data_IF_436458804584
#
_entry.id   IF_436458804584
#
_cell.length_a   1.000
_cell.length_b   1.000
_cell.length_c   1.000
_cell.angle_alpha   90.00
_cell.angle_beta   90.00
_cell.angle_gamma   90.00
#
_symmetry.space_group_name_H-M   'P 1'
#
loop_
_entity.id
_entity.type
_entity.pdbx_description
1 polymer ?
#
# COMPACT_ATOMS: atom_id res chain seq x y z
N UNK A 1 -11.12 23.71 20.38
CA UNK A 1 -11.18 23.00 18.71
C UNK A 1 -12.19 22.05 18.31
N UNK A 2 -12.41 21.41 17.51
CA UNK A 2 -13.28 20.27 17.27
C UNK A 2 -13.17 20.28 15.47
N UNK A 3 -13.95 19.52 15.18
CA UNK A 3 -13.89 18.71 13.73
C UNK A 3 -14.92 20.11 13.08
N UNK A 4 -14.76 20.19 11.65
CA UNK A 4 -15.93 21.44 10.93
C UNK A 4 -17.10 21.38 11.05
N UNK A 5 -17.89 20.01 11.35
CA UNK A 5 -18.96 19.47 11.74
C UNK A 5 -19.38 20.46 13.00
N UNK A 6 -18.39 20.63 14.07
CA UNK A 6 -18.42 21.06 15.45
C UNK A 6 -19.03 22.70 15.92
N UNK A 7 -18.83 23.49 14.25
CA UNK A 7 -19.02 24.75 14.83
C UNK A 7 -19.79 25.16 15.00
N UNK A 8 -21.10 24.72 15.07
CA UNK A 8 -22.55 24.97 15.85
C UNK A 8 -22.32 25.06 17.29
N UNK A 9 -21.89 23.79 17.59
CA UNK A 9 -21.83 23.79 19.16
C UNK A 9 -20.35 24.33 19.93
N UNK A 10 -19.52 24.50 19.08
CA UNK A 10 -18.51 25.35 19.25
C UNK A 10 -18.81 27.20 19.68
N UNK A 11 -19.61 27.57 18.65
CA UNK A 11 -19.76 28.81 18.65
C UNK A 11 -20.87 29.37 20.17
N UNK A 12 -21.89 28.56 20.21
CA UNK A 12 -23.05 27.95 21.29
C UNK A 12 -22.11 28.39 22.68
N UNK A 13 -21.10 27.40 22.84
CA UNK A 13 -20.12 27.48 24.20
C UNK A 13 -19.53 28.65 24.25
N UNK A 14 -19.02 29.24 23.32
CA UNK A 14 -18.05 30.46 23.34
C UNK A 14 -19.49 32.07 23.77
N UNK A 15 -20.83 32.24 23.34
CA UNK A 15 -21.25 32.77 23.76
C UNK A 15 -21.68 32.23 25.07
N UNK A 16 -22.41 30.85 25.68
CA UNK A 16 -22.37 30.95 26.99
C UNK A 16 -21.61 31.19 28.17
N UNK A 17 -20.41 30.88 27.28
CA UNK A 17 -19.18 31.41 28.20
C UNK A 17 -18.88 32.77 29.07
N UNK A 18 -19.40 33.39 27.46
CA UNK A 18 -19.23 35.22 27.60
C UNK A 18 -20.46 35.67 28.20
N UNK A 19 -21.74 35.18 28.43
CA UNK A 19 -23.16 35.02 29.60
C UNK A 19 -22.66 34.95 30.81
N UNK A 20 -22.37 33.96 31.11
CA UNK A 20 -22.37 33.54 32.67
C UNK A 20 -20.83 33.43 33.16
N UNK A 21 -20.20 33.65 32.51
CA UNK A 21 -18.62 34.40 33.13
C UNK A 21 -18.35 35.21 32.99
N UNK A 22 -18.38 35.62 31.64
CA UNK A 22 -18.00 37.23 31.11
C UNK A 22 -16.41 37.18 30.25
N UNK A 23 -16.40 35.72 30.25
CA UNK A 23 -14.95 35.69 29.72
C UNK A 23 -14.32 35.47 28.01
N UNK A 24 -13.80 35.96 27.38
CA UNK A 24 -13.49 35.89 26.07
C UNK A 24 -12.76 34.35 26.07
N UNK A 25 -13.49 33.78 25.15
CA UNK A 25 -12.83 32.52 24.37
C UNK A 25 -12.85 32.60 23.26
N UNK A 26 -11.96 31.49 22.40
CA UNK A 26 -11.82 31.12 20.84
C UNK A 26 -12.37 29.83 20.21
N UNK A 27 -12.69 29.89 19.06
CA UNK A 27 -13.08 28.40 18.75
C UNK A 27 -12.45 28.25 17.66
N UNK A 28 -11.84 26.81 17.12
CA UNK A 28 -10.89 26.92 15.93
C UNK A 28 -11.86 25.75 16.01
N UNK A 29 -11.47 25.07 14.49
CA UNK A 29 -12.37 24.21 13.96
C UNK A 29 -10.89 23.66 12.32
N UNK A 30 -10.58 22.59 12.70
CA UNK A 30 -9.98 21.67 11.17
C UNK A 30 -11.39 20.89 10.39
N UNK A 31 -10.91 21.18 8.93
CA UNK A 31 -11.43 20.73 7.69
C UNK A 31 -11.67 19.11 7.98
N UNK A 32 -12.66 18.76 7.26
CA UNK A 32 -12.83 17.65 7.48
C UNK A 32 -11.54 16.84 6.37
N UNK A 33 -10.99 15.34 6.62
CA UNK A 33 -10.00 14.99 6.23
C UNK A 33 -10.80 14.19 4.82
N UNK A 34 -10.16 14.28 3.53
CA UNK A 34 -10.21 13.60 2.52
C UNK A 34 -9.63 13.36 1.80
N UNK A 35 -9.74 12.23 1.16
CA UNK A 35 -8.03 12.43 0.14
C UNK A 35 -7.93 12.55 -1.33
N UNK A 36 -7.16 12.56 -1.78
CA UNK A 36 -6.78 13.19 -2.90
C UNK A 36 -7.97 12.72 -3.80
N UNK A 37 -8.44 11.16 -3.99
CA UNK A 37 -9.48 10.69 -4.87
C UNK A 37 -10.81 11.36 -4.07
N UNK A 38 -10.87 12.36 -3.19
CA UNK A 38 -12.28 12.79 -2.57
C UNK A 38 -13.07 11.65 -1.88
N UNK A 39 -12.53 10.56 -1.43
CA UNK A 39 -12.60 9.61 -0.53
C UNK A 39 -12.53 10.32 1.20
N UNK A 40 -13.88 9.94 1.62
CA UNK A 40 -13.79 10.49 3.39
C UNK A 40 -12.67 9.79 4.11
N UNK A 41 -11.40 9.61 4.29
CA UNK A 41 -10.82 8.64 5.06
C UNK A 41 -11.33 7.78 6.27
N UNK A 42 -12.84 8.55 7.07
CA UNK A 42 -13.02 7.41 8.01
C UNK A 42 -13.82 6.13 7.54
N UNK A 43 -14.27 6.20 6.28
CA UNK A 43 -15.10 5.60 5.10
C UNK A 43 -14.46 4.43 4.36
N UNK A 44 -13.49 4.47 4.90
CA UNK A 44 -12.47 2.84 3.92
C UNK A 44 -13.04 1.66 3.45
N UNK A 45 -12.97 1.06 2.07
CA UNK A 45 -14.28 -0.08 1.69
C UNK A 45 -13.96 -1.58 3.04
N UNK A 46 -13.07 -1.09 3.69
CA UNK A 46 -13.10 -1.96 5.22
C UNK A 46 -13.25 -1.97 6.15
N UNK A 47 -14.31 -0.71 5.89
CA UNK A 47 -14.71 0.27 7.30
C UNK A 47 -14.13 1.05 8.03
N UNK A 48 -13.74 1.21 8.82
CA UNK A 48 -13.51 2.49 10.05
C UNK A 48 -11.98 1.64 10.49
N UNK A 49 -11.04 3.14 10.48
CA UNK A 49 -9.61 2.36 10.71
C UNK A 49 -9.37 3.03 12.47
N UNK A 50 -10.04 2.10 13.25
CA UNK A 50 -9.95 1.95 14.73
C UNK A 50 -8.33 2.24 14.88
N UNK A 51 -8.48 2.29 16.23
CA UNK A 51 -7.07 2.85 17.13
C UNK A 51 -6.85 1.88 18.36
N UNK A 52 -7.55 1.30 18.43
CA UNK A 52 -7.95 0.03 19.64
C UNK A 52 -7.27 -0.85 18.92
N UNK A 53 -6.10 -1.37 19.41
CA UNK A 53 -5.16 -3.12 18.74
C UNK A 53 -6.29 -4.58 19.03
N UNK A 54 -7.72 -4.17 19.71
CA UNK A 54 -8.24 -5.37 19.74
C UNK A 54 -9.31 -5.28 18.64
N UNK A 55 -9.43 -4.19 18.39
CA UNK A 55 -10.02 -3.96 16.70
C UNK A 55 -9.81 -3.78 15.75
N UNK A 56 -8.40 -3.76 15.59
CA UNK A 56 -7.77 -2.91 14.40
C UNK A 56 -6.10 -3.02 15.05
N UNK A 57 -5.80 -4.54 14.94
CA UNK A 57 -4.15 -4.57 15.22
C UNK A 57 -3.21 -3.65 14.37
N UNK A 58 -1.93 -3.45 14.98
CA UNK A 58 -0.60 -2.54 14.26
C UNK A 58 -0.52 -2.72 12.96
N UNK A 59 -0.35 -3.56 12.28
CA UNK A 59 -0.37 -4.34 11.43
C UNK A 59 -0.90 -3.97 10.22
N UNK A 60 -2.34 -4.24 10.05
CA UNK A 60 -3.53 -3.43 9.17
C UNK A 60 -3.59 -2.32 9.53
N UNK A 61 -3.48 -1.43 10.88
CA UNK A 61 -2.95 -0.10 11.16
C UNK A 61 -2.09 0.71 9.81
N UNK A 62 -1.21 0.08 10.29
CA UNK A 62 -0.28 0.55 9.34
C UNK A 62 -0.31 0.58 7.84
N UNK A 63 -0.83 -0.85 7.45
CA UNK A 63 -0.72 -0.70 5.93
C UNK A 63 -1.97 0.27 5.56
N UNK A 64 -2.97 0.40 6.27
CA UNK A 64 -3.83 1.80 5.87
C UNK A 64 -2.95 2.45 5.56
N UNK A 65 -2.16 3.39 6.38
CA UNK A 65 -0.87 4.18 6.29
C UNK A 65 -0.31 4.23 4.57
N UNK A 66 0.49 2.58 4.78
CA UNK A 66 1.24 2.56 4.27
C UNK A 66 0.56 2.25 2.51
N UNK A 67 -0.73 2.06 2.40
CA UNK A 67 -1.26 2.39 0.91
C UNK A 67 -2.03 4.16 0.72
N UNK A 68 -1.33 4.72 1.37
CA UNK A 68 -1.87 6.50 1.36
C UNK A 68 -1.41 6.77 -0.55
N UNK A 69 -1.92 7.37 -0.71
CA UNK A 69 -2.04 8.15 -2.28
C UNK A 69 -1.05 9.01 -2.21
N UNK A 70 -0.01 8.77 -3.30
CA UNK A 70 1.60 10.09 -3.33
C UNK A 70 0.95 11.18 -3.24
N UNK A 71 0.02 11.48 -3.52
CA UNK A 71 -0.59 13.23 -3.21
C UNK A 71 -1.40 13.39 -1.78
N UNK A 72 -1.22 12.61 -1.05
CA UNK A 72 -1.86 12.89 0.21
C UNK A 72 -0.37 12.24 1.16
N UNK A 73 0.56 11.79 1.05
CA UNK A 73 2.06 11.45 1.86
C UNK A 73 2.44 12.74 2.61
N UNK A 74 2.57 13.54 1.61
CA UNK A 74 3.15 15.08 2.43
C UNK A 74 2.18 15.81 3.28
N UNK A 75 0.96 15.53 2.73
CA UNK A 75 -0.24 16.48 3.69
C UNK A 75 -0.84 15.67 4.86
N UNK A 76 -0.34 14.26 5.03
CA UNK A 76 -0.59 13.25 5.93
C UNK A 76 0.59 13.01 7.24
N UNK A 77 1.92 13.27 6.68
CA UNK A 77 2.87 13.91 7.20
C UNK A 77 2.52 14.58 8.49
N UNK A 78 2.21 15.72 7.66
CA UNK A 78 1.70 17.57 8.67
C UNK A 78 1.06 17.31 9.47
N UNK A 79 -0.64 16.21 9.15
CA UNK A 79 -1.07 16.35 9.79
C UNK A 79 -1.71 15.24 11.04
N UNK A 80 -0.67 13.60 11.09
CA UNK A 80 -0.79 12.64 11.32
C UNK A 80 0.62 12.48 12.35
N UNK A 81 1.65 12.93 12.14
CA UNK A 81 3.01 12.43 12.52
C UNK A 81 3.28 13.69 13.58
N UNK A 82 4.41 13.63 14.25
CA UNK A 82 5.37 14.78 15.21
C UNK A 82 6.53 14.90 14.27
N UNK A 83 6.84 14.64 13.42
CA UNK A 83 8.27 14.63 12.27
C UNK A 83 8.37 15.91 12.13
N UNK A 84 9.23 16.81 12.34
CA UNK A 84 9.37 17.74 11.89
C UNK A 84 9.87 18.53 10.37
N UNK A 85 8.63 19.55 10.37
CA UNK A 85 8.79 20.23 9.12
C UNK A 85 9.54 19.63 7.80
N UNK A 86 11.09 19.96 8.33
CA UNK A 86 12.19 20.28 7.36
C UNK A 86 12.32 18.59 6.88
N UNK A 87 12.16 17.80 7.30
CA UNK A 87 12.22 16.49 6.93
C UNK A 87 10.72 16.16 6.50
N UNK A 88 10.00 16.43 6.65
CA UNK A 88 9.00 16.60 6.03
C UNK A 88 8.80 17.04 4.43
N UNK A 89 9.52 18.48 4.17
CA UNK A 89 9.85 18.70 2.97
C UNK A 89 11.07 17.88 1.95
N UNK A 90 11.96 17.19 2.75
CA UNK A 90 12.83 16.47 2.25
C UNK A 90 12.02 15.28 1.74
N UNK A 91 10.89 14.50 2.77
CA UNK A 91 9.97 13.01 2.06
C UNK A 91 9.34 13.87 1.13
N UNK A 92 8.71 14.76 0.86
CA UNK A 92 7.73 15.01 -0.13
C UNK A 92 8.31 15.27 -1.75
N UNK A 93 9.48 15.79 -1.39
CA UNK A 93 10.53 15.73 -2.48
C UNK A 93 10.71 14.62 -3.19
N UNK A 94 10.69 13.28 -2.61
CA UNK A 94 10.86 12.28 -3.37
C UNK A 94 9.47 11.45 -3.93
N UNK A 95 10.15 11.34 -5.39
CA UNK A 95 9.54 10.83 -6.38
C UNK A 95 9.50 9.28 -7.11
N UNK A 96 8.56 9.09 -8.24
CA UNK A 96 8.88 7.94 -8.73
C UNK A 96 9.20 6.35 -7.77
N UNK A 97 9.88 5.84 -7.74
CA UNK A 97 9.92 4.59 -6.70
C UNK A 97 10.71 5.22 -5.49
N UNK A 98 11.43 6.56 -5.12
CA UNK A 98 11.52 6.92 -3.79
C UNK A 98 10.00 7.11 -2.67
N UNK A 99 9.37 7.65 -3.35
CA UNK A 99 7.85 7.80 -2.87
C UNK A 99 7.40 6.52 -1.49
N UNK A 100 8.04 5.60 -2.10
CA UNK A 100 7.36 4.25 -1.22
C UNK A 100 8.09 4.59 0.05
N UNK A 101 9.47 5.59 0.31
CA UNK A 101 9.87 5.37 1.78
C UNK A 101 9.57 6.68 2.45
N UNK A 102 8.33 7.83 1.75
CA UNK A 102 7.97 8.31 2.66
C UNK A 102 6.97 7.69 3.25
N UNK A 103 6.29 6.83 2.46
CA UNK A 103 5.11 6.18 2.84
C UNK A 103 5.45 5.50 3.89
N UNK A 104 6.50 4.53 4.02
CA UNK A 104 6.95 3.80 4.91
C UNK A 104 7.35 4.50 6.40
N UNK A 105 8.15 5.71 6.34
CA UNK A 105 7.43 6.69 7.47
C UNK A 105 6.69 7.25 7.59
N UNK A 106 5.46 7.41 6.90
CA UNK A 106 4.17 8.08 7.92
C UNK A 106 3.60 7.22 8.44
N UNK A 107 3.70 5.51 7.37
CA UNK A 107 2.92 4.76 8.23
C UNK A 107 3.78 4.43 9.75
N UNK A 108 4.83 3.83 9.91
CA UNK A 108 5.72 4.01 10.91
C UNK A 108 5.44 5.03 12.01
N UNK A 109 5.49 6.14 12.17
CA UNK A 109 5.43 7.19 12.63
C UNK A 109 3.75 7.20 13.39
N UNK A 110 3.01 7.48 12.01
CA UNK A 110 1.31 7.29 12.82
C UNK A 110 1.14 5.81 13.19
N UNK A 111 1.84 5.01 13.10
CA UNK A 111 1.34 3.34 14.17
C UNK A 111 2.33 3.87 15.49
N UNK A 112 3.42 4.12 15.12
CA UNK A 112 4.04 4.71 16.74
C UNK A 112 3.29 5.53 17.30
N UNK A 113 2.76 6.50 16.63
CA UNK A 113 1.76 7.63 17.97
C UNK A 113 0.84 6.59 18.91
N UNK A 114 0.03 5.89 18.49
CA UNK A 114 -1.46 4.65 18.67
C UNK A 114 -0.49 3.76 19.38
N UNK A 115 0.31 2.72 18.86
CA UNK A 115 0.04 1.64 18.95
C UNK A 115 1.95 1.23 19.60
N UNK A 116 2.31 2.28 19.55
CA UNK A 116 3.81 2.56 20.23
C UNK A 116 5.24 2.09 18.94
N UNK A 117 6.35 3.03 19.43
CA UNK A 117 7.44 2.19 18.48
C UNK A 117 7.76 0.98 18.38
N UNK A 118 7.68 -0.26 18.89
CA UNK A 118 8.08 -1.58 18.79
C UNK A 118 7.15 -2.15 18.18
N UNK A 119 5.75 -2.10 18.36
CA UNK A 119 4.70 -2.28 17.41
C UNK A 119 4.58 -2.17 16.12
N UNK A 120 5.07 -0.54 15.91
CA UNK A 120 5.37 -0.04 14.26
C UNK A 120 6.31 -0.43 13.86
N UNK A 121 7.76 -0.58 14.42
CA UNK A 121 8.41 -1.56 13.73
C UNK A 121 8.36 -2.85 13.37
N UNK A 122 7.55 -3.43 14.15
CA UNK A 122 7.61 -5.16 14.16
C UNK A 122 6.48 -4.75 12.69
N UNK A 123 5.76 -3.96 12.38
CA UNK A 123 4.64 -3.88 11.05
C UNK A 123 5.43 -3.32 10.34
N UNK A 124 6.48 -2.54 10.32
CA UNK A 124 7.23 -2.65 9.19
C UNK A 124 8.13 -3.42 8.68
N UNK A 125 8.86 -4.34 9.61
CA UNK A 125 9.49 -5.35 9.50
C UNK A 125 8.78 -6.37 8.70
N UNK A 126 7.38 -6.80 9.47
CA UNK A 126 6.41 -7.44 8.81
C UNK A 126 5.98 -7.46 7.33
N UNK A 127 5.85 -5.69 7.01
CA UNK A 127 5.91 -5.51 5.50
C UNK A 127 6.95 -5.44 4.56
N UNK A 128 7.71 -5.56 5.44
CA UNK A 128 9.62 -5.90 4.60
C UNK A 128 9.97 -7.11 4.22
N UNK A 129 9.30 -8.09 5.39
CA UNK A 129 9.65 -9.33 5.04
C UNK A 129 8.26 -9.90 4.34
N UNK A 130 7.21 -9.57 4.49
CA UNK A 130 6.68 -9.64 3.44
C UNK A 130 6.62 -9.66 1.69
N UNK A 131 7.69 -8.20 1.48
CA UNK A 131 8.08 -7.52 0.13
C UNK A 131 9.45 -8.33 -0.16
N UNK A 132 10.53 -8.13 0.91
CA UNK A 132 11.64 -8.49 0.40
C UNK A 132 12.05 -10.27 0.49
N UNK A 133 11.32 -11.08 0.72
CA UNK A 133 11.25 -12.73 1.58
C UNK A 133 10.41 -13.45 1.88
N UNK A 134 8.91 -12.74 1.94
CA UNK A 134 7.75 -13.95 1.50
C UNK A 134 6.92 -13.26 -0.03
N UNK A 135 8.13 -12.84 -0.45
CA UNK A 135 7.82 -13.18 -2.37
C UNK A 135 8.50 -14.48 -2.70
N UNK A 136 8.69 -15.22 -2.06
CA UNK A 136 9.28 -16.60 -2.05
C UNK A 136 8.37 -17.61 -1.21
N UNK A 137 8.40 -17.45 0.04
CA UNK A 137 7.61 -18.51 0.78
C UNK A 137 5.94 -18.08 0.55
N UNK A 138 5.30 -18.88 -0.10
CA UNK A 138 3.93 -18.64 0.10
C UNK A 138 3.39 -17.79 -1.12
N UNK A 139 3.40 -18.01 -2.12
CA UNK A 139 3.54 -17.82 -3.71
C UNK A 139 3.60 -19.31 -3.86
N UNK A 140 2.53 -19.81 -4.77
CA UNK A 140 2.66 -21.01 -5.39
C UNK A 140 4.11 -21.15 -6.17
N UNK A 141 5.17 -22.24 -6.13
CA UNK A 141 6.15 -22.09 -6.78
C UNK A 141 6.12 -23.44 -7.36
N UNK A 142 6.12 -23.21 -8.57
CA UNK A 142 6.57 -23.78 -9.74
C UNK A 142 7.69 -24.30 -10.34
N UNK A 143 8.14 -25.69 -10.48
CA UNK A 143 9.66 -26.03 -10.65
C UNK A 143 9.29 -26.42 -12.14
N UNK A 144 10.04 -25.66 -12.59
CA UNK A 144 10.30 -25.81 -14.68
C UNK A 144 11.87 -27.06 -14.34
N UNK A 145 11.79 -28.42 -14.60
CA UNK A 145 12.95 -28.62 -15.06
C UNK A 145 14.05 -27.09 -16.23
N UNK A 146 14.95 -27.57 -15.99
CA UNK A 146 15.94 -27.12 -17.07
C UNK A 146 15.87 -27.26 -18.80
N UNK A 147 15.30 -28.50 -19.13
CA UNK A 147 15.24 -29.57 -19.73
C UNK A 147 13.92 -29.16 -20.94
N UNK A 148 13.30 -28.59 -20.05
CA UNK A 148 12.16 -27.41 -20.56
C UNK A 148 12.08 -26.47 -21.21
N UNK A 149 13.12 -25.80 -20.65
CA UNK A 149 13.27 -24.26 -21.16
C UNK A 149 14.02 -24.51 -22.43
N UNK A 150 15.14 -25.09 -22.60
CA UNK A 150 15.96 -25.58 -23.68
C UNK A 150 16.89 -23.87 -24.02
N UNK A 151 16.57 -23.00 -24.93
CA UNK A 151 16.52 -21.75 -25.13
C UNK A 151 16.30 -20.96 -24.42
N UNK A 152 14.46 -21.05 -24.37
CA UNK A 152 13.61 -20.53 -23.62
C UNK A 152 12.14 -20.84 -24.32
N UNK A 153 11.29 -20.35 -23.51
CA UNK A 153 9.86 -20.63 -23.80
C UNK A 153 9.14 -19.33 -24.07
N UNK A 154 8.32 -19.34 -24.96
CA UNK A 154 7.30 -18.41 -25.18
C UNK A 154 6.42 -18.25 -24.19
N UNK A 155 6.26 -16.55 -23.96
CA UNK A 155 5.51 -16.11 -22.36
C UNK A 155 4.42 -16.83 -22.76
N UNK A 156 3.49 -17.39 -23.19
CA UNK A 156 1.73 -17.59 -23.09
C UNK A 156 2.14 -19.25 -22.70
N UNK A 157 3.29 -19.55 -23.33
CA UNK A 157 3.63 -21.26 -22.68
C UNK A 157 4.26 -21.27 -21.37
N UNK A 158 5.05 -20.50 -21.13
CA UNK A 158 5.43 -20.02 -19.62
C UNK A 158 4.50 -20.13 -18.81
N UNK A 159 3.25 -19.48 -19.07
CA UNK A 159 1.99 -18.98 -18.16
C UNK A 159 1.05 -19.81 -18.11
N UNK A 160 1.11 -20.74 -19.12
CA UNK A 160 0.01 -22.10 -19.13
C UNK A 160 1.23 -23.27 -18.21
N UNK A 161 1.98 -23.29 -17.89
CA UNK A 161 2.79 -24.00 -17.29
C UNK A 161 2.78 -23.73 -16.16
N UNK A 162 2.82 -22.64 -15.83
CA UNK A 162 2.93 -22.30 -14.24
C UNK A 162 1.65 -22.07 -14.07
N UNK A 163 0.76 -22.73 -14.17
CA UNK A 163 -0.74 -22.74 -13.77
C UNK A 163 -1.20 -21.01 -13.63
N UNK A 164 -0.78 -20.14 -14.13
CA UNK A 164 -1.79 -19.07 -14.31
C UNK A 164 -3.23 -18.84 -15.30
N UNK A 165 -3.15 -19.75 -16.29
CA UNK A 165 -4.06 -20.24 -17.52
C UNK A 165 -4.28 -21.62 -17.16
N UNK A 166 -5.40 -21.73 -17.85
CA UNK A 166 -5.85 -23.24 -17.72
C UNK A 166 -5.59 -24.13 -19.13
N UNK A 167 -5.12 -22.73 -20.51
CA UNK A 167 -4.39 -23.18 -21.37
C UNK A 167 -3.97 -22.22 -22.06
N UNK A 168 -2.97 -22.73 -22.83
CA UNK A 168 -2.19 -21.82 -24.14
C UNK A 168 -2.78 -20.74 -24.54
N UNK A 169 -4.65 -21.15 -25.26
CA UNK A 169 -5.02 -19.60 -25.90
C UNK A 169 -5.84 -18.92 -24.41
N UNK A 170 -5.65 -19.58 -23.24
CA UNK A 170 -6.00 -18.89 -22.36
C UNK A 170 -5.24 -17.76 -21.67
N UNK A 171 -3.64 -18.20 -22.10
CA UNK A 171 -2.78 -17.65 -21.71
C UNK A 171 -2.72 -16.17 -22.49
N UNK A 172 -2.76 -16.44 -23.68
CA UNK A 172 -2.57 -16.00 -24.85
C UNK A 172 -3.19 -14.59 -24.81
N UNK A 173 -4.95 -15.02 -24.21
CA UNK A 173 -5.39 -13.95 -24.15
C UNK A 173 -5.55 -12.96 -22.77
N UNK A 174 -4.45 -13.12 -22.15
CA UNK A 174 -4.33 -12.78 -20.34
C UNK A 174 -3.38 -11.29 -21.52
N UNK A 175 -2.19 -12.17 -21.87
CA UNK A 175 -1.17 -11.26 -22.20
C UNK A 175 -1.66 -10.10 -23.33
N UNK A 176 -2.50 -10.37 -24.29
CA UNK A 176 -3.38 -9.11 -25.19
C UNK A 176 -3.67 -8.38 -24.43
N UNK A 177 -4.42 -9.08 -23.55
CA UNK A 177 -5.66 -7.87 -22.70
C UNK A 177 -4.49 -7.04 -21.30
N UNK A 178 -3.08 -6.93 -21.33
CA UNK A 178 -2.26 -6.42 -20.26
C UNK A 178 -2.63 -7.21 -19.07
N UNK A 179 -2.86 -8.06 -18.96
CA UNK A 179 -2.65 -9.32 -17.37
C UNK A 179 -1.46 -9.90 -17.12
N UNK A 180 -0.89 -9.82 -18.17
CA UNK A 180 0.75 -10.78 -17.89
C UNK A 180 2.03 -9.76 -17.53
N UNK A 181 2.22 -10.24 -16.29
CA UNK A 181 3.69 -9.70 -15.85
C UNK A 181 4.56 -10.36 -15.44
N UNK A 182 5.81 -9.92 -16.30
CA UNK A 182 7.06 -11.04 -15.44
C UNK A 182 7.59 -9.84 -14.50
N UNK A 183 8.57 -10.20 -13.60
CA UNK A 183 9.20 -9.60 -12.14
C UNK A 183 8.63 -8.12 -12.53
N UNK A 184 7.29 -7.87 -12.48
CA UNK A 184 6.72 -6.96 -12.48
C UNK A 184 6.68 -5.78 -13.84
N UNK A 185 7.08 -5.94 -14.76
CA UNK A 185 7.33 -5.71 -16.15
C UNK A 185 5.87 -6.38 -17.13
N UNK A 186 4.87 -5.40 -17.51
CA UNK A 186 3.78 -6.13 -18.62
C UNK A 186 4.30 -6.76 -19.96
N UNK A 187 4.05 -7.45 -19.75
CA UNK A 187 4.79 -8.55 -21.42
C UNK A 187 3.55 -8.12 -22.15
N UNK A 188 3.79 -7.68 -23.15
CA UNK A 188 2.86 -6.86 -24.25
C UNK A 188 2.55 -8.35 -25.96
N UNK A 189 3.29 -8.38 -25.82
CA UNK A 189 3.83 -10.11 -26.84
C UNK A 189 3.87 -11.11 -26.16
N UNK A 190 2.89 -11.96 -26.71
CA UNK A 190 2.57 -13.46 -26.26
C UNK A 190 3.77 -14.80 -26.29
N UNK A 191 4.11 -14.26 -27.74
CA UNK A 191 5.12 -14.84 -28.70
C UNK A 191 6.55 -14.87 -28.35
N UNK A 192 7.16 -13.54 -26.94
CA UNK A 192 7.99 -13.11 -26.48
C UNK A 192 9.02 -14.59 -25.91
N UNK A 193 9.83 -14.65 -26.05
CA UNK A 193 10.57 -16.18 -25.54
C UNK A 193 11.63 -15.73 -24.45
N UNK A 194 11.16 -16.13 -23.49
CA UNK A 194 11.67 -15.92 -21.95
C UNK A 194 12.85 -17.40 -21.44
N UNK A 195 14.10 -16.41 -21.66
CA UNK A 195 15.12 -17.13 -21.62
C UNK A 195 15.05 -17.90 -19.76
N UNK A 196 15.59 -19.26 -19.78
CA UNK A 196 16.15 -19.49 -18.35
C UNK A 196 16.53 -18.58 -17.19
N UNK A 197 16.20 -17.50 -15.65
CA UNK A 197 16.15 -17.61 -14.91
C UNK A 197 16.27 -18.48 -13.52
N UNK A 198 17.99 -18.17 -12.84
CA UNK A 198 16.80 -18.91 -11.53
C UNK A 198 15.87 -19.07 -11.23
N UNK A 199 15.16 -17.57 -10.70
CA UNK A 199 13.70 -17.44 -10.39
C UNK A 199 13.36 -16.20 -10.87
N UNK A 200 12.16 -16.05 -11.10
CA UNK A 200 11.39 -15.08 -12.21
C UNK A 200 9.70 -15.31 -11.71
N UNK A 201 9.26 -13.79 -11.66
CA UNK A 201 8.66 -13.83 -10.99
C UNK A 201 6.92 -13.65 -11.94
N UNK A 202 6.20 -14.37 -12.20
CA UNK A 202 4.96 -14.33 -12.86
C UNK A 202 3.68 -13.91 -12.48
N UNK A 203 2.61 -13.05 -12.94
CA UNK A 203 1.81 -12.16 -12.28
C UNK A 203 0.44 -12.53 -13.58
N UNK A 204 -0.44 -12.71 -12.99
CA UNK A 204 -1.82 -12.32 -13.93
C UNK A 204 -2.72 -11.91 -13.34
N UNK A 205 -2.89 -10.67 -13.67
CA UNK A 205 -3.71 -9.53 -12.92
C UNK A 205 -3.13 -8.85 -11.88
N UNK A 206 -4.33 -8.66 -11.16
CA UNK A 206 -3.83 -8.11 -9.89
C UNK A 206 -3.43 -9.04 -8.27
N UNK A 207 -3.94 -9.98 -8.72
CA UNK A 207 -4.09 -11.37 -7.69
C UNK A 207 -3.04 -12.61 -7.53
N UNK A 208 -3.02 -12.91 -8.92
CA UNK A 208 -2.47 -14.12 -9.51
C UNK A 208 -1.01 -14.27 -9.59
N UNK A 209 -0.07 -14.23 -8.52
CA UNK A 209 1.18 -14.70 -8.37
C UNK A 209 1.76 -16.29 -8.40
N UNK A 210 3.02 -16.60 -9.44
CA UNK A 210 3.86 -17.50 -9.23
C UNK A 210 4.96 -17.22 -9.14
N UNK A 211 5.94 -17.88 -8.61
CA UNK A 211 6.94 -17.92 -8.67
C UNK A 211 7.43 -19.34 -9.58
N UNK A 212 8.55 -19.00 -10.32
CA UNK A 212 8.66 -20.36 -11.33
C UNK A 212 10.36 -20.38 -11.03
N UNK A 213 10.17 -21.47 -10.80
CA UNK A 213 12.50 -21.72 -10.20
C UNK A 213 12.80 -22.61 -11.46
N UNK A 214 13.81 -22.68 -11.77
CA UNK A 214 14.19 -23.67 -13.02
C UNK A 214 15.29 -24.56 -12.45
N UNK A 215 14.82 -25.75 -12.72
CA UNK A 215 15.25 -27.16 -11.62
C UNK A 215 16.37 -26.73 -12.14
N UNK A 216 17.70 -27.17 -11.91
CA UNK A 216 19.13 -27.28 -12.19
C UNK A 216 19.66 -28.42 -13.02
#
# INVERSE_FOLDING_TARGET
>A
MGGSDQWGNIVSGVDLIRRTDQKTVYGLTTPLITTASGAKMGKSAAGAVWLSPDKLGAYPYWQFWRNTEDADVGRFLRLFTDIPLPEIARLEALGGAEINDAKIVLATAATAMVHGQAAADAAAETARAVFSGQAAEGLPVVEIPAAEFGAGLPAFALFAKAGLAASNGEARRLIRGGGARLDDVVIADEATVIAPKAEMKLSAGKKQHVLVKVEG
#
